data_IF_617056149779
#
_entry.id   IF_617056149779
#
_cell.length_a   1.000
_cell.length_b   1.000
_cell.length_c   1.000
_cell.angle_alpha   90.00
_cell.angle_beta   90.00
_cell.angle_gamma   90.00
#
_symmetry.space_group_name_H-M   'P 1'
#
loop_
_entity.id
_entity.type
_entity.pdbx_description
1 polymer ?
#
# COMPACT_ATOMS: atom_id res chain seq x y z
N UNK A 1 10.95 -1.88 -15.95
CA UNK A 1 10.38 -3.13 -15.26
C UNK A 1 9.17 -3.15 -14.23
N UNK A 2 8.46 -4.26 -13.97
CA UNK A 2 7.18 -4.56 -13.82
C UNK A 2 7.52 -4.91 -12.10
N UNK A 3 7.01 -4.22 -10.68
CA UNK A 3 7.63 -4.85 -9.34
C UNK A 3 6.29 -5.70 -9.08
N UNK A 4 5.76 -6.59 -9.72
CA UNK A 4 4.81 -7.59 -9.99
C UNK A 4 5.22 -8.94 -9.69
N UNK A 5 5.20 -9.92 -8.28
CA UNK A 5 4.99 -10.97 -8.05
C UNK A 5 3.98 -11.84 -8.47
N UNK A 6 4.58 -12.78 -9.44
CA UNK A 6 3.99 -13.55 -9.89
C UNK A 6 3.73 -15.08 -9.04
N UNK A 7 3.08 -15.94 -8.23
CA UNK A 7 2.51 -17.13 -7.80
C UNK A 7 1.69 -17.66 -8.36
N UNK A 8 2.03 -18.87 -8.39
CA UNK A 8 1.15 -20.11 -8.94
C UNK A 8 0.24 -20.66 -7.98
N UNK A 9 0.26 -20.10 -6.83
CA UNK A 9 -0.60 -20.89 -5.85
C UNK A 9 0.12 -19.51 -4.67
N UNK A 10 -0.55 -19.24 -3.50
CA UNK A 10 -0.25 -18.31 -2.16
C UNK A 10 0.62 -18.82 -1.65
N UNK A 11 1.69 -17.87 -1.29
CA UNK A 11 2.92 -17.97 -0.80
C UNK A 11 3.18 -17.43 0.15
N UNK A 12 2.68 -16.83 1.48
CA UNK A 12 3.11 -15.65 2.10
C UNK A 12 4.60 -15.23 2.65
N UNK A 13 5.58 -16.29 2.78
CA UNK A 13 6.42 -15.79 3.00
C UNK A 13 7.36 -15.91 1.49
N UNK A 14 6.97 -15.89 0.48
CA UNK A 14 7.36 -15.03 -0.87
C UNK A 14 6.94 -13.55 -0.68
N UNK A 15 5.29 -13.72 -0.11
CA UNK A 15 4.55 -12.34 -0.70
C UNK A 15 5.60 -11.14 0.05
N UNK A 16 5.39 -11.72 1.36
CA UNK A 16 6.52 -10.96 2.39
C UNK A 16 7.68 -10.05 2.20
N UNK A 17 8.90 -10.99 1.80
CA UNK A 17 9.78 -10.64 1.34
C UNK A 17 9.68 -9.78 0.06
N UNK A 18 8.99 -10.23 -0.74
CA UNK A 18 9.01 -9.32 -2.22
C UNK A 18 8.48 -8.04 -1.50
N UNK A 19 7.42 -7.47 -0.69
CA UNK A 19 7.03 -6.54 -0.31
C UNK A 19 7.87 -5.59 0.19
N UNK A 20 9.13 -6.38 1.70
CA UNK A 20 9.92 -6.03 2.00
C UNK A 20 11.49 -5.14 1.29
N UNK A 21 11.24 -6.28 0.27
CA UNK A 21 12.72 -5.67 -0.84
C UNK A 21 12.13 -4.42 -1.68
N UNK A 22 10.70 -4.67 -2.40
CA UNK A 22 10.65 -3.39 -2.50
C UNK A 22 10.37 -1.78 -1.80
N UNK A 23 10.07 -2.13 -0.19
CA UNK A 23 10.09 -1.09 0.20
C UNK A 23 11.25 -0.85 0.74
N UNK A 24 12.56 -1.10 0.84
CA UNK A 24 14.17 -1.08 1.26
C UNK A 24 14.35 -0.85 -0.03
N UNK A 25 14.21 -1.22 -1.36
CA UNK A 25 14.35 0.05 -2.48
C UNK A 25 14.04 0.94 -2.86
N UNK A 26 13.43 1.49 -1.83
CA UNK A 26 13.22 2.74 -1.93
C UNK A 26 13.65 3.92 -1.46
N UNK A 27 13.77 5.35 -2.51
CA UNK A 27 14.74 6.41 -2.20
C UNK A 27 13.75 7.05 -1.01
N UNK A 28 14.15 7.85 -0.25
CA UNK A 28 13.53 8.54 0.79
C UNK A 28 11.95 9.91 0.55
N UNK A 29 12.79 10.35 -1.22
CA UNK A 29 11.30 10.94 -1.99
C UNK A 29 10.07 9.94 -2.13
N UNK A 30 10.59 8.67 -2.91
CA UNK A 30 9.52 7.83 -3.21
C UNK A 30 8.56 7.54 -1.82
N UNK A 31 9.20 7.24 -1.19
CA UNK A 31 8.91 7.17 0.67
C UNK A 31 7.65 7.69 1.00
N UNK A 32 8.34 9.36 0.62
CA UNK A 32 7.20 10.50 1.16
C UNK A 32 5.88 10.51 0.11
N UNK A 33 6.64 10.01 -1.35
CA UNK A 33 5.12 10.05 -2.29
C UNK A 33 4.29 9.12 -1.87
N UNK A 34 4.84 7.81 -1.36
CA UNK A 34 4.04 6.92 -0.97
C UNK A 34 3.20 7.14 0.30
N UNK A 35 3.65 7.79 0.94
CA UNK A 35 2.96 7.81 2.50
C UNK A 35 1.53 9.30 2.16
N UNK A 36 2.37 10.55 1.07
CA UNK A 36 1.63 11.55 1.39
C UNK A 36 -0.31 10.61 0.21
N UNK A 37 0.23 9.71 -0.92
CA UNK A 37 -0.89 9.35 -1.49
C UNK A 37 -1.46 8.24 -0.35
N UNK A 38 -0.58 7.49 0.84
CA UNK A 38 -1.84 7.06 1.80
C UNK A 38 -2.63 7.91 2.11
N UNK A 39 -1.83 8.70 2.93
CA UNK A 39 -2.75 9.59 3.63
C UNK A 39 -3.99 10.28 2.66
N UNK A 40 -3.87 11.02 1.52
CA UNK A 40 -5.01 11.03 0.54
C UNK A 40 -6.15 9.93 0.42
N UNK A 41 -5.61 9.04 0.68
CA UNK A 41 -6.19 7.70 0.45
C UNK A 41 -7.72 7.68 1.52
N UNK A 42 -6.70 7.71 2.81
CA UNK A 42 -7.39 7.84 4.38
C UNK A 42 -8.67 8.53 4.02
N UNK A 43 -7.92 9.82 3.83
CA UNK A 43 -8.65 10.87 4.12
C UNK A 43 -10.11 10.88 3.46
N UNK A 44 -9.92 10.17 1.88
CA UNK A 44 -10.80 10.00 1.37
C UNK A 44 -11.85 9.24 1.09
N UNK A 45 -11.49 7.82 1.87
CA UNK A 45 -12.20 7.14 2.61
C UNK A 45 -13.17 7.70 3.68
N UNK A 46 -12.46 8.29 4.94
CA UNK A 46 -13.09 8.63 6.10
C UNK A 46 -14.45 9.87 5.24
N UNK A 47 -14.14 10.46 4.69
CA UNK A 47 -15.13 11.51 4.00
C UNK A 47 -16.38 11.01 3.29
N UNK A 48 -16.15 10.08 2.72
CA UNK A 48 -16.92 8.87 2.30
C UNK A 48 -17.68 7.89 2.92
N UNK A 49 -17.27 7.73 4.39
CA UNK A 49 -18.24 7.10 4.98
C UNK A 49 -18.59 8.35 6.35
N UNK A 50 -18.20 9.44 5.99
CA UNK A 50 -18.60 10.66 7.74
C UNK A 50 -19.93 10.79 7.93
N UNK A 51 -20.79 10.17 6.32
CA UNK A 51 -22.25 10.53 6.83
C UNK A 51 -22.97 8.92 7.53
N UNK A 52 -21.91 7.82 7.76
CA UNK A 52 -22.44 6.64 8.15
C UNK A 52 -22.36 6.63 9.44
N UNK A 53 -23.19 7.66 10.47
CA UNK A 53 -23.85 7.67 11.81
C UNK A 53 -24.33 6.16 11.57
N UNK A 54 -24.12 5.07 12.72
CA UNK A 54 -25.29 4.58 12.62
C UNK A 54 -26.31 4.95 13.47
N UNK A 55 -27.47 5.03 13.48
CA UNK A 55 -28.67 5.43 13.79
C UNK A 55 -28.93 4.19 14.65
#
# INVERSE_FOLDING_TARGET
MTRVLKLSRHNSRKEIQFELDYLKGLSTRERFEMMFRKTKEMLSLLKKHENRKTT
#
